data_IF_796095747998
#
_entry.id   IF_796095747998
#
_cell.length_a   1.000
_cell.length_b   1.000
_cell.length_c   1.000
_cell.angle_alpha   90.00
_cell.angle_beta   90.00
_cell.angle_gamma   90.00
#
_symmetry.space_group_name_H-M   'P 1'
#
loop_
_entity.id
_entity.type
_entity.pdbx_description
1 polymer ?
#
# COMPACT_ATOMS: atom_id res chain seq x y z
N UNK A 1 -13.38 -2.69 -10.06
CA UNK A 1 -12.91 -3.76 -8.70
C UNK A 1 -13.37 -2.98 -7.45
N UNK A 2 -14.52 -4.23 -6.58
CA UNK A 2 -15.13 -4.02 -5.68
C UNK A 2 -14.34 -2.37 -4.77
N UNK A 3 -15.17 -1.72 -4.39
CA UNK A 3 -14.65 -0.49 -3.15
C UNK A 3 -14.04 -1.53 -1.79
N UNK A 4 -14.31 -2.28 -1.61
CA UNK A 4 -13.50 -3.28 -0.74
C UNK A 4 -12.09 -3.12 -0.61
N UNK A 5 -11.91 -2.88 -1.97
CA UNK A 5 -9.70 -2.94 -2.30
C UNK A 5 -9.22 -1.61 -1.80
N UNK A 6 -10.69 -0.24 -1.79
CA UNK A 6 -10.07 0.88 -1.24
C UNK A 6 -10.47 1.16 0.45
N UNK A 7 -11.28 0.17 0.55
CA UNK A 7 -11.36 0.20 2.41
C UNK A 7 -10.09 -0.77 2.88
N UNK A 8 -9.59 -1.52 2.71
CA UNK A 8 -8.50 -2.13 3.04
C UNK A 8 -6.82 -1.20 3.72
N UNK A 9 -6.51 -0.50 2.59
CA UNK A 9 -5.47 0.22 2.92
C UNK A 9 -5.97 1.62 3.73
N UNK A 10 -7.44 1.35 4.00
CA UNK A 10 -7.53 2.86 4.92
C UNK A 10 -7.85 2.13 6.46
N UNK A 11 -8.18 1.13 6.53
CA UNK A 11 -8.43 0.50 7.40
C UNK A 11 -7.31 -0.02 8.01
N UNK A 12 -6.20 -0.41 7.67
CA UNK A 12 -4.86 -0.82 7.72
C UNK A 12 -4.46 0.55 8.34
N UNK A 13 -4.40 1.74 7.73
CA UNK A 13 -4.19 3.00 8.41
C UNK A 13 -4.60 3.20 9.34
N UNK A 14 -5.66 3.22 9.43
CA UNK A 14 -6.62 3.41 11.01
C UNK A 14 -5.96 3.13 11.77
N UNK A 15 -6.09 1.51 11.65
CA UNK A 15 -5.49 0.49 12.81
C UNK A 15 -4.00 1.01 13.31
N UNK A 16 -2.77 0.95 12.56
CA UNK A 16 -1.62 1.35 12.45
C UNK A 16 -1.45 2.67 12.87
N UNK A 17 -2.08 3.78 12.82
CA UNK A 17 -2.31 5.25 13.53
C UNK A 17 -2.48 4.94 14.66
N UNK A 18 -3.77 4.43 15.25
CA UNK A 18 -3.90 4.57 16.54
C UNK A 18 -3.02 3.56 17.39
N UNK A 19 -2.34 2.49 16.73
CA UNK A 19 -1.85 1.59 17.39
C UNK A 19 -0.20 1.99 17.34
N UNK A 20 0.52 3.23 16.45
CA UNK A 20 1.32 3.84 17.06
C UNK A 20 1.64 4.97 17.68
N UNK A 21 0.13 5.08 18.47
CA UNK A 21 0.27 6.53 18.65
C UNK A 21 0.24 7.93 18.28
N UNK A 22 -0.14 8.03 16.96
CA UNK A 22 0.20 9.02 15.94
C UNK A 22 1.33 9.28 15.15
N UNK A 23 2.33 7.80 15.14
CA UNK A 23 3.21 8.15 14.20
C UNK A 23 2.89 7.73 12.21
N UNK A 24 2.73 8.97 11.50
CA UNK A 24 2.10 9.37 10.45
C UNK A 24 3.49 8.26 9.34
N UNK A 25 4.74 8.74 10.12
CA UNK A 25 5.77 7.35 9.18
C UNK A 25 5.36 5.90 8.88
N UNK A 26 5.12 5.41 9.99
CA UNK A 26 4.82 3.89 10.39
C UNK A 26 3.21 3.93 10.01
N UNK A 27 2.34 4.75 9.79
CA UNK A 27 0.88 4.30 9.13
C UNK A 27 1.19 4.23 8.03
N UNK A 28 2.13 4.88 7.60
CA UNK A 28 2.21 5.23 6.07
C UNK A 28 3.65 4.25 5.46
N UNK A 29 4.13 3.44 6.07
CA UNK A 29 4.76 2.14 5.79
C UNK A 29 3.62 0.90 5.86
N UNK A 30 2.86 0.99 6.48
CA UNK A 30 1.95 -0.03 6.68
C UNK A 30 1.10 0.34 5.72
N UNK A 31 0.55 1.16 5.28
CA UNK A 31 -0.10 1.38 3.65
C UNK A 31 0.54 1.21 2.72
N UNK A 32 2.07 1.33 2.53
CA UNK A 32 2.94 0.72 1.01
C UNK A 32 2.91 -0.59 1.68
N UNK A 33 2.93 -1.15 2.60
CA UNK A 33 2.99 -3.10 2.72
C UNK A 33 1.66 -3.65 1.93
N UNK A 34 0.79 -2.49 2.59
CA UNK A 34 -0.55 -3.39 2.01
C UNK A 34 -0.81 -3.28 0.49
N UNK A 35 -0.56 -2.26 -0.07
CA UNK A 35 -0.46 -1.85 -1.38
C UNK A 35 0.07 -2.65 -2.38
N UNK A 36 1.62 -3.11 -1.97
CA UNK A 36 2.42 -3.81 -2.26
C UNK A 36 1.27 -5.77 -2.19
N UNK A 37 1.21 -5.54 -1.38
CA UNK A 37 0.48 -7.01 -1.40
C UNK A 37 -0.75 -7.30 -2.37
N UNK A 38 -1.40 -5.84 -2.44
CA UNK A 38 -2.65 -6.04 -2.99
C UNK A 38 -2.38 -6.09 -4.82
N UNK A 39 -0.99 -5.17 -5.23
CA UNK A 39 -0.51 -5.52 -6.78
C UNK A 39 -0.46 -7.29 -6.68
N UNK A 40 -0.16 -7.45 -6.06
CA UNK A 40 0.61 -9.03 -5.68
C UNK A 40 -0.49 -9.63 -6.21
N UNK A 41 -1.74 -9.99 -4.90
CA UNK A 41 -2.41 -10.00 -5.34
C UNK A 41 -3.62 -10.29 -6.17
N UNK A 42 -3.47 -8.92 -6.72
CA UNK A 42 -3.93 -8.72 -8.25
C UNK A 42 -3.34 -9.50 -9.59
N UNK A 43 -2.28 -9.27 -9.30
CA UNK A 43 -1.42 -10.12 -10.24
C UNK A 43 -1.57 -11.70 -9.95
N UNK A 44 -1.97 -12.18 -9.27
CA UNK A 44 -2.01 -13.38 -9.03
C UNK A 44 -3.37 -13.77 -9.40
N UNK A 45 -4.39 -13.20 -8.89
CA UNK A 45 -5.59 -13.75 -9.01
C UNK A 45 -6.37 -13.78 -10.45
N UNK A 46 -5.89 -11.97 -10.99
CA UNK A 46 -6.24 -11.45 -11.90
C UNK A 46 -5.68 -12.00 -13.53
N UNK A 47 -4.38 -11.91 -13.23
CA UNK A 47 -3.72 -12.15 -14.71
C UNK A 47 -2.92 -10.76 -15.09
N UNK A 48 -3.48 -9.94 -14.55
CA UNK A 48 -3.36 -8.16 -14.84
C UNK A 48 -3.65 -7.10 -13.38
N UNK A 49 -2.50 -6.56 -13.69
CA UNK A 49 -2.40 -5.61 -12.93
C UNK A 49 -2.92 -4.06 -13.58
N UNK A 50 -3.94 -3.40 -12.77
CA UNK A 50 -4.63 -2.18 -13.26
C UNK A 50 -3.65 -1.49 -13.15
N UNK A 51 -3.98 -0.37 -14.20
CA UNK A 51 -2.85 0.57 -14.46
C UNK A 51 -2.63 1.64 -13.54
N UNK A 52 -4.09 1.96 -12.75
CA UNK A 52 -3.79 2.86 -11.63
C UNK A 52 -2.85 2.26 -10.42
N UNK A 53 -3.34 0.85 -10.02
CA UNK A 53 -3.02 0.42 -9.02
C UNK A 53 -1.02 0.02 -9.15
N UNK A 54 -0.88 -0.45 -10.67
CA UNK A 54 0.14 -0.72 -10.88
C UNK A 54 1.56 0.84 -11.36
N UNK A 55 0.62 1.72 -11.09
CA UNK A 55 1.44 3.00 -11.27
C UNK A 55 1.72 3.57 -9.77
N UNK A 56 0.37 3.44 -8.60
CA UNK A 56 0.90 3.75 -7.46
C UNK A 56 1.89 3.03 -6.84
N UNK A 57 1.72 1.78 -7.31
CA UNK A 57 3.06 0.50 -7.15
C UNK A 57 4.60 0.92 -7.40
N UNK A 58 4.44 1.66 -8.60
CA UNK A 58 6.10 2.18 -9.04
C UNK A 58 6.23 3.30 -8.24
N UNK A 59 5.40 4.31 -8.03
CA UNK A 59 5.97 5.47 -7.23
C UNK A 59 5.99 4.90 -6.36
N UNK A 60 4.98 4.00 -5.41
CA UNK A 60 5.88 3.47 -3.90
C UNK A 60 6.92 2.91 -3.97
N UNK A 61 6.93 2.61 -4.76
CA UNK A 61 8.62 1.54 -5.27
C UNK A 61 10.01 2.79 -5.03
N UNK A 62 9.46 3.88 -5.66
CA UNK A 62 10.80 4.85 -5.83
C UNK A 62 10.91 5.28 -4.74
N UNK A 63 9.79 5.90 -3.71
CA UNK A 63 9.66 5.91 -2.37
C UNK A 63 10.40 5.07 -1.46
N UNK A 64 10.43 3.63 -1.65
CA UNK A 64 10.77 2.63 -0.71
C UNK A 64 12.23 2.72 -1.03
N UNK A 65 12.81 2.78 -2.43
CA UNK A 65 14.12 2.62 -2.68
C UNK A 65 14.93 3.96 -1.97
N UNK A 66 14.18 5.39 -2.22
CA UNK A 66 14.91 6.50 -1.43
C UNK A 66 15.00 6.36 0.32
N UNK A 67 14.55 5.76 0.91
CA UNK A 67 14.22 5.57 2.06
C UNK A 67 15.45 4.14 2.59
N UNK A 68 15.55 3.32 1.78
CA UNK A 68 16.83 2.24 1.51
C UNK A 68 18.02 3.16 1.96
N UNK A 69 18.08 3.92 0.94
CA UNK A 69 19.43 4.69 0.80
C UNK A 69 20.04 5.81 1.76
N UNK A 70 18.63 6.04 2.43
CA UNK A 70 19.07 7.32 3.66
C UNK A 70 19.43 6.29 4.89
#
# INVERSE_FOLDING_TARGET
>A
MGQFGYLLPALVFFGVFFSTGKDFLKATAAIMLVVTLQVIYEKFKRGSVEKKLFLTWVALVGVWISYLTL
#
